data_IF_266067204266
#
_entry.id   IF_266067204266
#
_cell.length_a   1.000
_cell.length_b   1.000
_cell.length_c   1.000
_cell.angle_alpha   90.00
_cell.angle_beta   90.00
_cell.angle_gamma   90.00
#
_symmetry.space_group_name_H-M   'P 1'
#
loop_
_entity.id
_entity.type
_entity.pdbx_description
1 polymer ?
#
# COMPACT_ATOMS: atom_id res chain seq x y z
N UNK A 1 -7.00 -9.96 4.40
CA UNK A 1 -8.00 -9.09 5.19
C UNK A 1 -8.57 -8.85 4.18
N UNK A 2 -9.71 -8.97 5.29
CA UNK A 2 -11.37 -8.65 4.26
C UNK A 2 -11.38 -7.27 3.29
N UNK A 3 -11.78 -6.99 2.00
CA UNK A 3 -11.72 -6.17 1.54
C UNK A 3 -10.63 -5.85 0.27
N UNK A 4 -9.78 -6.90 0.27
CA UNK A 4 -8.28 -6.60 -0.44
C UNK A 4 -9.00 -7.97 -1.74
N UNK A 5 -9.18 -7.54 -2.73
CA UNK A 5 -8.91 -9.00 -3.81
C UNK A 5 -7.94 -8.83 -4.46
N UNK A 6 -6.34 -8.25 -4.92
CA UNK A 6 -5.48 -8.56 -5.29
C UNK A 6 -4.33 -7.84 -4.77
N UNK A 7 -3.13 -8.09 -4.50
CA UNK A 7 -2.21 -7.28 -3.81
C UNK A 7 -0.81 -7.49 -4.80
N UNK A 8 0.03 -6.88 -4.91
CA UNK A 8 1.42 -7.09 -5.54
C UNK A 8 2.62 -6.07 -4.78
N UNK A 9 3.17 -6.28 -4.37
CA UNK A 9 4.46 -6.15 -3.27
C UNK A 9 5.94 -5.64 -4.31
N UNK A 10 6.28 -4.91 -4.25
CA UNK A 10 7.62 -4.11 -4.92
C UNK A 10 8.49 -3.17 -4.16
N UNK A 11 9.82 -3.65 -4.67
CA UNK A 11 10.64 -2.21 -3.63
C UNK A 11 10.94 -1.30 -4.82
N UNK A 12 10.69 -0.15 -4.37
CA UNK A 12 10.90 1.15 -4.95
C UNK A 12 12.66 2.23 -4.58
N UNK A 13 13.13 2.08 -5.40
CA UNK A 13 14.38 3.20 -4.79
C UNK A 13 14.38 4.36 -4.01
N UNK A 14 14.96 3.96 -3.30
CA UNK A 14 15.01 4.72 -2.10
C UNK A 14 16.24 5.14 -1.59
N UNK A 15 16.39 7.24 -1.62
CA UNK A 15 17.85 7.84 -1.65
C UNK A 15 18.55 7.42 0.14
N UNK A 16 17.35 7.07 1.01
CA UNK A 16 17.75 7.27 2.71
C UNK A 16 17.91 5.92 2.79
N UNK A 17 17.43 4.34 2.39
CA UNK A 17 16.96 3.60 2.77
C UNK A 17 17.47 2.21 1.50
N UNK A 18 18.11 3.04 0.68
CA UNK A 18 18.43 2.33 -0.88
C UNK A 18 17.33 1.34 -1.50
N UNK A 19 16.58 0.90 -0.71
CA UNK A 19 14.84 0.28 -1.21
C UNK A 19 14.15 0.31 -0.23
N UNK A 20 12.81 0.91 -0.32
CA UNK A 20 11.55 0.68 0.14
C UNK A 20 10.54 0.25 -0.37
N UNK A 21 9.76 -0.51 0.56
CA UNK A 21 8.77 -1.71 0.19
C UNK A 21 7.38 -0.71 -0.07
N UNK A 22 6.32 -0.82 -1.42
CA UNK A 22 5.76 -0.25 -2.08
C UNK A 22 4.96 -1.75 -2.12
N UNK A 23 3.17 -1.46 -1.53
CA UNK A 23 1.93 -2.08 -1.61
C UNK A 23 1.07 -1.46 -2.79
N UNK A 24 0.78 -2.28 -3.73
CA UNK A 24 -0.34 -1.93 -4.97
C UNK A 24 -1.40 -2.92 -4.35
N UNK A 25 -2.26 -1.73 -3.81
CA UNK A 25 -3.69 -2.79 -3.37
C UNK A 25 -4.95 -2.94 -4.50
N UNK A 26 -5.77 -3.66 -5.09
CA UNK A 26 -7.14 -3.83 -5.51
C UNK A 26 -8.26 -4.11 -4.40
N UNK A 27 -8.78 -2.60 -4.17
CA UNK A 27 -9.83 -3.38 -3.52
C UNK A 27 -11.27 -4.66 -4.16
N UNK A 28 -11.58 -5.47 -2.73
CA UNK A 28 -12.90 -5.94 -3.64
C UNK A 28 -14.32 -5.15 -4.34
N UNK A 29 -14.84 -5.60 -4.78
CA UNK A 29 -16.23 -5.30 -5.64
C UNK A 29 -17.10 -4.83 -4.57
N UNK A 30 -17.86 -3.40 -4.41
CA UNK A 30 -18.01 -3.60 -3.01
C UNK A 30 -17.74 -2.60 -2.36
N UNK A 31 -16.31 -2.82 -2.52
CA UNK A 31 -15.42 -1.81 -1.29
C UNK A 31 -14.78 -0.30 -1.73
N UNK A 32 -15.42 0.50 -1.01
CA UNK A 32 -14.34 2.42 -1.31
C UNK A 32 -12.73 2.10 -0.61
N UNK A 33 -12.61 2.82 -1.76
CA UNK A 33 -10.42 2.92 -0.94
C UNK A 33 -10.54 4.47 -0.19
N UNK A 34 -9.59 4.67 0.72
CA UNK A 34 -9.78 5.61 1.16
C UNK A 34 -8.28 5.98 1.32
N UNK A 35 -7.35 7.32 1.31
CA UNK A 35 -6.29 7.93 1.20
C UNK A 35 -6.44 8.48 2.94
N UNK A 36 -5.22 8.06 3.90
CA UNK A 36 -4.89 8.89 5.19
C UNK A 36 -4.12 10.32 4.57
N UNK A 37 -4.52 10.95 4.53
CA UNK A 37 -4.13 12.58 3.73
C UNK A 37 -2.54 12.67 4.80
N UNK A 38 -2.04 11.94 5.28
CA UNK A 38 -0.94 12.09 6.60
C UNK A 38 0.35 11.26 5.64
N UNK A 39 0.66 11.55 4.69
CA UNK A 39 2.25 10.60 3.93
C UNK A 39 2.94 12.13 4.75
N UNK A 40 3.01 13.22 5.64
CA UNK A 40 4.08 14.05 6.56
C UNK A 40 4.74 13.01 7.98
N UNK A 41 5.81 13.10 7.01
CA UNK A 41 6.92 13.04 8.10
C UNK A 41 7.92 12.14 8.80
N UNK A 42 8.98 12.00 8.62
CA UNK A 42 9.83 10.97 9.06
C UNK A 42 10.41 11.01 10.53
N UNK A 43 9.62 10.25 11.80
CA UNK A 43 9.65 9.62 12.56
C UNK A 43 8.65 10.03 13.68
N UNK A 44 8.82 8.37 14.53
CA UNK A 44 8.37 8.06 16.05
C UNK A 44 6.73 8.71 15.80
N UNK A 45 5.62 7.72 15.66
CA UNK A 45 4.61 7.76 16.26
C UNK A 45 4.56 6.46 17.13
N UNK A 46 5.06 6.42 18.76
CA UNK A 46 4.32 5.88 19.70
C UNK A 46 2.88 5.36 19.32
N UNK A 47 2.72 3.79 19.64
CA UNK A 47 1.56 2.96 19.44
C UNK A 47 -0.15 4.38 19.66
N UNK A 48 -0.43 4.16 18.64
CA UNK A 48 -1.88 5.01 19.18
C UNK A 48 -2.89 3.22 19.21
N UNK A 49 -3.11 2.81 20.06
CA UNK A 49 -4.33 1.89 20.63
C UNK A 49 -5.58 2.05 19.20
N UNK A 50 -5.45 1.78 17.79
CA UNK A 50 -6.36 2.15 17.10
C UNK A 50 -6.86 1.54 16.48
N UNK A 51 -7.97 0.55 17.16
CA UNK A 51 -8.50 -0.41 16.38
C UNK A 51 -9.76 0.68 15.03
N UNK A 52 -9.14 -0.08 14.19
CA UNK A 52 -9.08 0.99 12.29
C UNK A 52 -9.23 -0.34 11.91
N UNK A 53 -9.41 -1.30 12.71
CA UNK A 53 -9.92 -2.76 11.50
C UNK A 53 -10.37 -1.78 10.72
N UNK A 54 -10.64 -2.44 9.02
CA UNK A 54 -11.49 -1.70 7.81
C UNK A 54 -12.69 -2.07 8.33
N UNK A 55 -13.47 -0.30 7.99
CA UNK A 55 -14.48 -0.24 8.62
C UNK A 55 -16.24 -1.26 8.45
N UNK A 56 -16.54 -2.21 9.07
CA UNK A 56 -17.62 -3.04 8.78
C UNK A 56 -18.32 -2.48 7.11
N UNK A 57 -18.52 -1.47 7.20
CA UNK A 57 -19.32 -0.60 6.54
C UNK A 57 -18.61 -0.62 4.85
N UNK A 58 -17.68 -1.11 4.41
CA UNK A 58 -17.09 -1.71 2.94
C UNK A 58 -15.89 -0.75 2.94
N UNK A 59 -14.70 0.10 3.34
CA UNK A 59 -14.34 1.04 3.06
C UNK A 59 -13.01 0.60 3.65
N UNK A 60 -11.56 0.41 2.81
CA UNK A 60 -10.55 0.03 2.95
C UNK A 60 -9.46 1.27 2.80
N UNK A 61 -8.63 1.44 3.88
CA UNK A 61 -8.30 2.47 3.83
C UNK A 61 -6.32 2.01 4.24
N UNK A 62 -5.37 2.65 3.81
CA UNK A 62 -4.01 2.36 3.76
C UNK A 62 -3.42 2.40 4.96
N UNK A 63 -4.09 3.02 6.09
CA UNK A 63 -3.81 2.72 7.79
C UNK A 63 -4.27 1.63 8.12
N UNK A 64 -5.46 0.55 7.20
CA UNK A 64 -5.88 -0.45 7.99
C UNK A 64 -4.69 -2.02 7.18
N UNK A 65 -4.58 -1.39 6.09
CA UNK A 65 -3.49 -2.31 5.65
C UNK A 65 -2.48 -2.35 5.89
N UNK A 66 -1.16 -1.51 6.56
CA UNK A 66 -0.03 -1.03 7.51
C UNK A 66 -0.13 -2.11 8.62
N UNK A 67 -0.89 -1.66 9.17
CA UNK A 67 -1.70 -2.27 10.37
C UNK A 67 -2.04 -4.15 10.12
N UNK A 68 -2.16 -4.57 9.32
CA UNK A 68 -2.69 -5.90 9.14
C UNK A 68 -1.39 -6.35 9.26
N UNK A 69 -0.43 -5.48 8.62
CA UNK A 69 1.11 -5.99 7.84
C UNK A 69 1.42 -6.10 9.16
N UNK A 70 1.76 -5.24 10.02
CA UNK A 70 2.82 -4.84 11.10
C UNK A 70 1.78 -5.88 12.29
N UNK A 71 0.73 -6.60 12.34
CA UNK A 71 0.69 -7.36 12.96
C UNK A 71 0.66 -8.60 13.25
N UNK A 72 1.50 -9.05 11.50
CA UNK A 72 1.69 -10.14 11.20
C UNK A 72 2.83 -10.37 11.13
N UNK A 73 3.61 -9.84 10.30
CA UNK A 73 4.82 -9.48 9.68
C UNK A 73 6.22 -7.99 10.89
N UNK A 74 7.47 -8.60 10.55
CA UNK A 74 8.30 -8.01 10.49
C UNK A 74 7.93 -6.26 10.18
N UNK A 75 8.28 -5.08 11.65
CA UNK A 75 7.83 -3.88 10.95
C UNK A 75 8.95 -3.17 10.06
N UNK A 76 10.02 -3.73 9.22
CA UNK A 76 11.18 -3.64 7.81
C UNK A 76 9.73 -4.11 6.62
N UNK A 77 9.01 -5.25 6.46
CA UNK A 77 8.22 -5.95 5.58
C UNK A 77 6.97 -4.63 5.25
N UNK A 78 6.53 -3.73 6.45
CA UNK A 78 5.54 -2.52 6.36
C UNK A 78 6.17 -2.00 5.38
N UNK A 79 4.72 -1.58 4.10
CA UNK A 79 5.10 -1.10 2.78
C UNK A 79 4.75 0.60 3.35
N UNK A 80 5.58 1.26 3.06
CA UNK A 80 5.91 2.78 3.32
C UNK A 80 4.77 3.22 2.39
N UNK A 81 5.12 2.56 1.27
CA UNK A 81 3.98 3.04 0.35
C UNK A 81 2.50 2.24 0.06
N UNK A 82 1.44 2.47 0.43
CA UNK A 82 0.44 1.68 -0.18
C UNK A 82 -0.05 2.90 -1.44
N UNK A 83 -0.29 2.00 -2.45
CA UNK A 83 -1.00 2.24 -3.96
C UNK A 83 -2.05 1.28 -4.12
N UNK A 84 -3.76 2.40 -4.37
CA UNK A 84 -4.72 2.12 -4.73
C UNK A 84 -4.74 1.59 -6.58
N UNK A 85 -4.94 0.33 -6.81
CA UNK A 85 -5.29 0.22 -8.26
C UNK A 85 -6.94 -0.37 -8.27
N UNK A 86 -7.13 -0.34 -9.92
CA UNK A 86 -8.63 -0.45 -10.16
C UNK A 86 -8.06 -1.96 -10.80
N UNK A 87 -6.90 -2.34 -11.22
CA UNK A 87 -6.54 -3.49 -11.63
C UNK A 87 -4.84 -4.04 -11.44
N UNK A 88 -4.01 -4.83 -11.30
CA UNK A 88 -2.96 -5.38 -11.37
C UNK A 88 -2.61 -5.30 -12.81
N UNK A 89 -1.42 -4.74 -13.08
CA UNK A 89 -1.33 -4.92 -14.77
C UNK A 89 -0.58 -6.56 -15.01
N UNK A 90 -1.77 -7.02 -15.98
CA UNK A 90 -1.36 -8.29 -15.76
C UNK A 90 -1.09 -8.56 -17.42
N UNK A 91 -0.07 -9.43 -17.80
CA UNK A 91 -0.01 -10.08 -19.35
C UNK A 91 -1.32 -10.89 -19.67
N UNK A 92 -1.51 -10.80 -21.49
CA UNK A 92 -2.49 -11.82 -21.94
C UNK A 92 -2.27 -13.44 -20.97
N UNK A 93 -0.90 -13.77 -20.27
CA UNK A 93 -0.93 -15.09 -19.54
C UNK A 93 -1.22 -14.84 -18.31
N UNK A 94 -1.82 -13.89 -17.62
CA UNK A 94 -2.18 -13.72 -16.24
C UNK A 94 -0.88 -13.05 -15.60
N UNK A 95 0.75 -12.98 -16.21
CA UNK A 95 1.56 -12.58 -14.90
C UNK A 95 1.80 -11.56 -14.81
N UNK A 96 1.91 -10.67 -13.77
CA UNK A 96 1.73 -9.17 -13.59
C UNK A 96 3.53 -8.67 -13.98
N UNK A 97 2.85 -7.60 -14.19
CA UNK A 97 4.19 -6.61 -14.86
C UNK A 97 4.92 -5.70 -14.10
N UNK A 98 5.82 -6.33 -12.84
CA UNK A 98 6.26 -5.51 -11.55
C UNK A 98 6.83 -4.19 -12.66
N UNK A 99 7.07 -3.97 -13.68
CA UNK A 99 7.94 -2.84 -14.20
C UNK A 99 7.07 -1.52 -14.17
N UNK A 100 5.79 -2.05 -14.72
CA UNK A 100 4.59 -1.20 -14.43
C UNK A 100 4.25 -0.41 -13.38
N UNK A 101 4.13 -1.85 -12.10
CA UNK A 101 4.19 -0.81 -10.99
C UNK A 101 5.33 -0.36 -10.35
N UNK A 102 6.38 0.08 -11.12
CA UNK A 102 7.38 0.73 -10.43
C UNK A 102 7.34 2.10 -11.43
N UNK A 103 6.67 1.93 -12.39
CA UNK A 103 6.76 3.57 -12.88
C UNK A 103 5.48 4.18 -12.66
N UNK A 104 4.57 3.61 -11.93
CA UNK A 104 2.96 4.01 -11.70
C UNK A 104 3.65 4.57 -10.50
N UNK A 105 4.25 3.55 -9.31
CA UNK A 105 4.59 4.81 -8.13
C UNK A 105 6.08 5.44 -8.37
N UNK A 106 6.60 5.75 -9.21
CA UNK A 106 7.64 6.47 -9.89
C UNK A 106 7.05 7.90 -10.12
N UNK A 107 5.60 7.98 -11.43
CA UNK A 107 4.99 8.67 -11.83
C UNK A 107 3.97 9.42 -10.33
N UNK A 108 3.62 9.06 -9.44
CA UNK A 108 2.98 9.32 -8.25
C UNK A 108 3.87 10.12 -7.17
N UNK A 109 5.30 9.04 -7.07
CA UNK A 109 6.66 9.68 -6.34
C UNK A 109 7.29 11.14 -6.67
N UNK A 110 7.39 11.31 -8.56
CA UNK A 110 7.88 12.38 -8.57
C UNK A 110 6.81 13.96 -8.28
N UNK A 111 5.68 13.61 -8.20
CA UNK A 111 4.81 14.94 -8.05
C UNK A 111 5.00 15.82 -6.75
N UNK A 112 6.40 14.99 -5.98
CA UNK A 112 6.22 15.74 -4.41
C UNK A 112 7.42 15.82 -3.84
N UNK A 113 8.52 15.97 -4.40
CA UNK A 113 9.83 16.23 -4.19
C UNK A 113 10.18 17.88 -4.26
#
# INVERSE_FOLDING_TARGET
MPGVHDVSVVGLPDDRLGETVAAFVVAARGWATADDERDDDDGNKSGGDGDKTADAAGTLTKAAVRDWVRARLAAHLVPKHVFWLPDLPKTASGKIQKFKLREAAAADGDNGR
#
